data_IF_220810324335
#
_entry.id   IF_220810324335
#
_cell.length_a   1.000
_cell.length_b   1.000
_cell.length_c   1.000
_cell.angle_alpha   90.00
_cell.angle_beta   90.00
_cell.angle_gamma   90.00
#
_symmetry.space_group_name_H-M   'P 1'
#
loop_
_entity.id
_entity.type
_entity.pdbx_description
1 polymer ?
#
# COMPACT_ATOMS: atom_id res chain seq x y z
N UNK A 1 29.90 23.12 -41.08
CA UNK A 1 28.78 23.82 -42.09
C UNK A 1 27.58 24.23 -41.04
N UNK A 2 27.89 25.80 -40.78
CA UNK A 2 26.79 26.35 -39.81
C UNK A 2 25.43 26.03 -40.33
N UNK A 3 24.44 25.83 -39.45
CA UNK A 3 22.89 25.25 -39.80
C UNK A 3 22.18 26.57 -40.39
N UNK A 4 21.35 26.32 -41.12
CA UNK A 4 20.39 27.78 -41.84
C UNK A 4 19.74 28.23 -40.47
N UNK A 5 19.78 29.85 -40.63
CA UNK A 5 18.71 30.90 -39.96
C UNK A 5 17.53 30.38 -39.57
N UNK A 6 16.86 29.74 -39.18
CA UNK A 6 15.35 29.09 -39.73
C UNK A 6 14.34 28.17 -38.89
N UNK A 7 15.66 26.65 -38.28
CA UNK A 7 14.53 26.28 -38.01
C UNK A 7 14.86 26.56 -36.54
N UNK A 8 13.25 26.89 -36.35
CA UNK A 8 12.71 26.98 -35.02
C UNK A 8 12.50 25.19 -34.72
N UNK A 9 12.43 24.52 -33.92
CA UNK A 9 12.26 23.29 -33.60
C UNK A 9 10.84 23.70 -33.42
N UNK A 10 10.71 23.05 -33.64
CA UNK A 10 8.63 22.96 -33.38
C UNK A 10 8.56 22.48 -32.38
N UNK A 11 7.87 23.06 -30.92
CA UNK A 11 7.15 22.55 -29.90
C UNK A 11 7.10 20.97 -29.95
N UNK A 12 7.43 19.97 -29.73
CA UNK A 12 6.75 18.64 -29.76
C UNK A 12 5.45 18.79 -29.74
N UNK A 13 4.67 17.81 -30.36
CA UNK A 13 3.28 17.62 -30.16
C UNK A 13 2.77 17.65 -29.04
N UNK A 14 1.62 18.27 -27.93
CA UNK A 14 1.37 17.48 -26.49
C UNK A 14 0.60 16.41 -26.74
N UNK A 15 1.46 15.55 -26.22
CA UNK A 15 1.02 13.82 -25.61
C UNK A 15 -0.03 13.59 -25.45
N UNK A 16 -0.94 12.68 -26.07
CA UNK A 16 -2.40 12.77 -26.04
C UNK A 16 -3.10 12.13 -24.53
N UNK A 17 -3.86 12.84 -23.88
CA UNK A 17 -4.54 12.69 -22.50
C UNK A 17 -4.46 11.61 -21.51
N UNK A 18 -4.27 10.41 -22.36
CA UNK A 18 -4.37 8.75 -22.38
C UNK A 18 -2.82 8.48 -22.16
N UNK A 19 -1.55 9.07 -22.31
CA UNK A 19 -0.61 8.76 -22.33
C UNK A 19 -0.02 9.26 -20.59
N UNK A 20 -0.79 9.93 -20.40
CA UNK A 20 -0.08 10.56 -19.10
C UNK A 20 -0.70 9.64 -17.80
N UNK A 21 0.16 9.39 -17.04
CA UNK A 21 0.19 8.45 -15.99
C UNK A 21 -1.31 8.45 -15.06
N UNK A 22 -1.65 7.38 -14.76
CA UNK A 22 -2.75 7.17 -13.70
C UNK A 22 -2.62 8.21 -12.18
N UNK A 23 -1.72 7.94 -12.15
CA UNK A 23 -0.81 8.62 -10.58
C UNK A 23 0.04 9.09 -10.70
N UNK A 24 0.46 10.26 -10.20
CA UNK A 24 2.06 11.04 -9.87
C UNK A 24 1.84 11.12 -8.68
N UNK A 25 3.16 11.32 -8.43
CA UNK A 25 3.83 11.53 -7.00
C UNK A 25 3.41 12.55 -6.31
N UNK A 26 3.41 13.25 -5.41
CA UNK A 26 3.27 14.89 -5.01
C UNK A 26 4.60 15.10 -4.47
N UNK A 27 4.86 16.14 -4.72
CA UNK A 27 6.06 16.35 -3.56
C UNK A 27 5.42 17.72 -2.97
N UNK A 28 5.33 18.38 -1.67
CA UNK A 28 5.16 20.01 -1.38
C UNK A 28 5.72 20.99 -1.92
N UNK A 29 4.79 21.91 -2.67
CA UNK A 29 5.38 22.93 -3.59
C UNK A 29 5.30 22.24 -5.09
N UNK A 30 5.15 21.26 -5.63
CA UNK A 30 5.13 20.60 -7.18
C UNK A 30 3.38 21.75 -7.51
N UNK A 31 3.40 21.87 -8.54
CA UNK A 31 2.19 22.66 -9.70
C UNK A 31 1.89 21.47 -9.84
N UNK A 32 0.30 21.68 -9.52
CA UNK A 32 -0.78 20.69 -9.89
C UNK A 32 -1.02 20.68 -11.37
N UNK A 33 -0.50 19.51 -12.05
CA UNK A 33 -0.97 19.54 -13.33
C UNK A 33 -2.66 19.17 -13.98
N UNK A 34 -3.24 20.10 -14.56
CA UNK A 34 -4.27 20.26 -14.97
C UNK A 34 -5.29 18.39 -15.26
N UNK A 35 -6.18 18.64 -14.70
CA UNK A 35 -6.88 17.03 -14.74
C UNK A 35 -7.05 16.40 -13.50
N UNK A 36 -5.31 16.24 -12.81
CA UNK A 36 -5.31 15.72 -11.82
C UNK A 36 -5.45 16.46 -10.43
N UNK A 37 -6.41 15.68 -9.07
CA UNK A 37 -6.74 16.32 -7.80
C UNK A 37 -5.59 15.39 -6.79
N UNK A 38 -5.77 16.35 -5.79
CA UNK A 38 -5.06 15.59 -5.03
C UNK A 38 -6.06 14.42 -4.06
N UNK A 39 -5.31 13.62 -3.86
CA UNK A 39 -5.84 12.22 -3.40
C UNK A 39 -4.73 12.33 -1.35
N UNK A 40 -5.50 10.97 -0.93
CA UNK A 40 -5.01 10.35 0.56
C UNK A 40 -4.54 9.66 -0.03
N UNK A 41 -3.36 8.39 0.51
CA UNK A 41 -3.60 6.92 0.99
C UNK A 41 -2.91 6.93 1.79
N UNK A 42 -3.54 5.59 2.69
CA UNK A 42 -2.76 5.00 3.82
C UNK A 42 -0.89 4.62 2.88
N UNK A 43 0.33 4.48 3.68
CA UNK A 43 1.04 3.59 3.08
C UNK A 43 0.96 2.25 3.39
N UNK A 44 0.71 1.51 1.92
CA UNK A 44 0.27 0.03 1.99
C UNK A 44 1.49 -0.75 2.03
N UNK A 45 2.77 -0.06 1.85
CA UNK A 45 4.19 -1.02 2.00
C UNK A 45 4.46 -1.03 3.42
N UNK A 46 4.59 0.37 4.28
CA UNK A 46 4.39 -0.02 5.58
C UNK A 46 3.71 -0.74 6.41
N UNK A 47 2.74 -0.72 5.89
CA UNK A 47 1.05 -1.83 6.28
C UNK A 47 1.32 -3.35 5.76
N UNK A 48 2.38 -3.40 4.70
CA UNK A 48 2.05 -4.58 4.08
C UNK A 48 3.50 -5.36 5.37
N UNK A 49 4.62 -4.66 5.34
CA UNK A 49 5.62 -4.80 6.22
C UNK A 49 5.82 -5.09 7.28
N UNK A 50 4.85 -4.48 8.14
CA UNK A 50 4.08 -4.69 9.09
C UNK A 50 3.49 -6.10 9.25
N UNK A 51 2.44 -6.02 8.74
CA UNK A 51 1.75 -7.30 8.60
C UNK A 51 2.25 -9.05 8.29
N UNK A 52 3.84 -8.73 7.90
CA UNK A 52 4.82 -9.64 7.65
C UNK A 52 5.53 -9.87 8.94
N UNK A 53 5.92 -8.39 9.36
CA UNK A 53 6.64 -8.42 10.56
C UNK A 53 6.26 -8.97 11.88
N UNK A 54 4.72 -9.06 12.10
CA UNK A 54 3.87 -9.26 12.74
C UNK A 54 4.14 -10.85 13.16
N UNK A 55 3.20 -11.00 11.81
CA UNK A 55 2.63 -12.11 11.31
C UNK A 55 2.69 -13.26 11.20
N UNK A 56 4.21 -13.00 10.42
CA UNK A 56 5.02 -14.56 10.36
C UNK A 56 6.04 -15.23 11.80
N UNK A 57 6.04 -14.08 12.70
CA UNK A 57 6.54 -14.58 14.34
C UNK A 57 5.43 -15.29 15.22
N UNK A 58 4.38 -14.64 14.70
CA UNK A 58 3.01 -14.59 15.43
C UNK A 58 2.43 -16.32 15.14
N UNK A 59 2.67 -16.75 13.46
CA UNK A 59 2.34 -17.84 13.12
C UNK A 59 2.49 -18.81 13.42
N UNK A 60 4.30 -18.26 13.78
CA UNK A 60 5.28 -19.65 14.50
C UNK A 60 4.87 -20.27 15.68
N UNK A 61 4.85 -18.66 16.27
CA UNK A 61 4.82 -19.03 17.94
C UNK A 61 2.95 -19.75 18.52
N UNK A 62 2.61 -19.60 17.48
CA UNK A 62 1.14 -20.40 17.56
C UNK A 62 1.03 -21.62 17.04
N UNK A 63 2.04 -21.97 16.06
CA UNK A 63 2.65 -23.06 15.17
C UNK A 63 3.29 -24.37 16.47
N UNK A 64 4.19 -23.50 16.75
CA UNK A 64 5.09 -24.28 18.53
C UNK A 64 4.02 -24.44 19.38
N UNK A 65 2.88 -23.87 19.85
CA UNK A 65 2.25 -24.16 20.97
C UNK A 65 1.04 -24.93 20.54
N UNK A 66 0.58 -25.03 19.40
CA UNK A 66 -0.20 -25.89 19.02
C UNK A 66 0.51 -27.04 18.83
N UNK A 67 1.62 -27.84 18.41
CA UNK A 67 2.31 -28.65 17.73
C UNK A 67 2.55 -29.23 19.66
N UNK A 68 2.97 -28.73 20.53
CA UNK A 68 3.17 -28.84 21.87
C UNK A 68 1.91 -29.52 22.24
N UNK A 69 0.96 -28.88 22.07
CA UNK A 69 -0.73 -29.10 23.04
C UNK A 69 -0.96 -30.42 22.01
N UNK A 70 -0.84 -30.78 21.39
CA UNK A 70 -1.01 -31.88 20.30
C UNK A 70 0.22 -32.98 20.72
N UNK A 71 1.05 -32.71 21.34
CA UNK A 71 2.11 -33.56 21.64
C UNK A 71 1.70 -33.75 23.43
N UNK A 72 0.84 -33.31 24.09
CA UNK A 72 0.05 -33.83 25.19
C UNK A 72 1.03 -32.75 26.40
N UNK A 73 2.02 -31.85 25.38
CA UNK A 73 2.73 -30.57 26.68
C UNK A 73 1.43 -30.49 27.97
N UNK A 74 1.67 -29.78 28.77
CA UNK A 74 1.36 -28.62 29.65
C UNK A 74 0.57 -27.38 29.07
N UNK A 75 -0.54 -27.09 29.26
CA UNK A 75 -0.85 -25.39 28.57
C UNK A 75 -0.64 -24.78 29.28
N UNK A 76 -0.16 -24.43 30.63
CA UNK A 76 -0.05 -23.73 31.47
C UNK A 76 1.68 -23.37 30.74
N UNK A 77 2.60 -24.13 29.99
CA UNK A 77 3.60 -24.10 29.43
C UNK A 77 3.82 -23.10 28.22
N UNK A 78 3.11 -23.91 27.64
CA UNK A 78 3.38 -23.26 26.11
C UNK A 78 1.95 -22.11 25.38
N UNK A 79 0.77 -22.61 26.25
CA UNK A 79 -0.34 -21.88 26.12
C UNK A 79 -0.42 -20.42 25.87
N UNK A 80 1.01 -19.53 26.30
CA UNK A 80 0.95 -17.90 26.10
C UNK A 80 1.24 -17.63 25.09
N UNK A 81 1.90 -18.67 24.45
CA UNK A 81 2.49 -18.11 22.97
C UNK A 81 1.30 -18.23 21.83
N UNK A 82 -0.08 -18.50 22.63
CA UNK A 82 -1.08 -18.09 21.39
C UNK A 82 -1.31 -16.46 21.90
N UNK A 83 -1.15 -15.46 22.95
CA UNK A 83 -1.32 -14.24 22.85
C UNK A 83 -0.04 -13.35 22.60
N UNK A 84 -0.61 -12.78 21.51
CA UNK A 84 0.31 -11.87 20.50
C UNK A 84 0.89 -10.85 21.12
N UNK A 85 2.57 -10.52 21.04
CA UNK A 85 3.24 -9.29 21.69
C UNK A 85 3.58 -9.61 23.05
N UNK A 86 2.95 -10.07 23.69
CA UNK A 86 3.46 -10.46 25.47
C UNK A 86 3.30 -12.03 25.91
N UNK A 87 2.81 -12.73 24.86
CA UNK A 87 2.69 -14.26 25.06
C UNK A 87 4.34 -14.79 25.28
N UNK A 88 5.03 -14.56 24.23
CA UNK A 88 6.78 -15.14 24.11
C UNK A 88 7.64 -14.45 25.30
N UNK A 89 6.97 -13.48 25.61
CA UNK A 89 7.59 -12.79 27.43
C UNK A 89 7.11 -13.73 28.33
N UNK A 90 6.08 -13.90 27.93
CA UNK A 90 5.66 -15.16 29.16
C UNK A 90 6.15 -16.48 29.19
N UNK A 91 6.64 -17.07 28.02
CA UNK A 91 6.66 -18.24 27.69
C UNK A 91 8.45 -18.05 28.30
N UNK A 92 8.89 -17.21 28.75
CA UNK A 92 9.81 -17.52 29.04
C UNK A 92 10.44 -17.73 30.55
N UNK A 93 9.37 -17.33 31.14
CA UNK A 93 9.01 -17.76 32.24
C UNK A 93 8.64 -19.13 32.78
N UNK A 94 7.15 -19.51 31.90
CA UNK A 94 6.73 -20.33 32.01
C UNK A 94 7.41 -22.22 31.19
N UNK A 95 8.25 -21.66 30.54
CA UNK A 95 8.36 -22.86 29.58
C UNK A 95 10.01 -23.14 30.41
N UNK A 96 10.38 -22.08 31.65
CA UNK A 96 11.74 -22.10 32.19
C UNK A 96 12.76 -21.85 31.03
N UNK A 97 12.71 -21.01 30.22
CA UNK A 97 13.57 -20.99 29.06
C UNK A 97 15.27 -20.29 29.38
N UNK A 98 16.31 -20.77 28.81
CA UNK A 98 17.16 -20.58 29.08
C UNK A 98 18.27 -20.65 27.92
N UNK A 99 18.96 -19.58 27.80
CA UNK A 99 20.07 -19.50 26.87
C UNK A 99 19.71 -19.04 25.26
N UNK A 100 19.43 -19.75 24.45
CA UNK A 100 18.92 -19.38 23.04
C UNK A 100 17.09 -19.79 22.87
N UNK A 101 16.75 -20.29 24.31
CA UNK A 101 15.27 -20.02 23.89
C UNK A 101 14.71 -18.47 24.28
N UNK A 102 15.54 -18.65 25.39
CA UNK A 102 15.02 -16.72 25.96
C UNK A 102 15.56 -15.82 24.90
N UNK A 103 16.58 -16.11 24.33
CA UNK A 103 17.09 -15.22 22.95
C UNK A 103 15.99 -15.13 21.99
N UNK A 104 15.25 -15.81 21.71
CA UNK A 104 14.41 -16.15 20.38
C UNK A 104 12.90 -16.00 20.94
N UNK A 105 12.65 -16.06 22.39
CA UNK A 105 11.43 -15.59 22.64
C UNK A 105 11.29 -13.96 22.70
N UNK A 106 12.57 -13.06 23.02
CA UNK A 106 12.69 -11.96 22.91
C UNK A 106 13.06 -11.66 21.70
N UNK A 107 13.62 -12.17 20.69
CA UNK A 107 13.72 -11.77 19.49
C UNK A 107 12.22 -11.79 18.58
N UNK A 108 11.40 -12.29 19.06
CA UNK A 108 10.12 -12.57 18.85
C UNK A 108 8.83 -11.64 19.12
N UNK A 109 8.92 -11.54 20.94
CA UNK A 109 8.39 -10.31 21.31
C UNK A 109 8.63 -8.98 20.60
N UNK A 110 10.33 -8.79 20.17
CA UNK A 110 10.30 -7.71 19.40
C UNK A 110 9.90 -7.35 18.17
N UNK A 111 9.81 -8.36 17.13
CA UNK A 111 9.42 -8.75 16.29
C UNK A 111 7.80 -8.25 16.15
N UNK A 112 7.08 -8.88 17.23
CA UNK A 112 5.97 -8.67 16.88
C UNK A 112 5.46 -7.11 17.31
N UNK A 113 5.88 -6.67 18.54
CA UNK A 113 5.69 -5.39 18.63
C UNK A 113 6.10 -4.50 17.19
N UNK A 114 7.41 -4.71 17.00
CA UNK A 114 7.69 -3.50 16.06
C UNK A 114 7.14 -4.04 14.21
N UNK A 115 6.61 -5.25 14.12
CA UNK A 115 5.50 -5.52 13.14
C UNK A 115 4.09 -4.65 13.49
N UNK A 116 4.09 -4.74 14.85
CA UNK A 116 2.31 -3.77 15.12
C UNK A 116 2.60 -2.07 14.66
N UNK A 117 4.04 -1.58 15.54
CA UNK A 117 4.18 -0.45 15.32
C UNK A 117 4.45 0.21 14.00
N UNK A 118 5.00 -0.87 12.92
CA UNK A 118 4.77 -0.46 11.33
C UNK A 118 3.26 -0.30 10.71
N UNK A 119 2.55 -1.46 11.18
CA UNK A 119 0.92 -1.15 10.75
C UNK A 119 0.79 -0.04 11.19
N UNK A 120 0.66 0.53 12.42
CA UNK A 120 0.48 1.52 12.91
C UNK A 120 1.06 2.67 12.12
N UNK A 121 2.13 2.84 11.44
CA UNK A 121 2.80 4.26 11.38
C UNK A 121 2.24 4.17 9.68
N UNK A 122 2.20 2.99 8.95
CA UNK A 122 1.53 2.68 7.58
C UNK A 122 0.29 3.45 7.67
N UNK A 123 -1.01 3.23 8.41
CA UNK A 123 -2.39 3.53 8.71
C UNK A 123 -2.03 4.74 8.67
N UNK A 124 -1.40 5.61 10.23
CA UNK A 124 -1.35 7.11 10.40
C UNK A 124 -0.39 7.66 9.22
N UNK A 125 0.46 7.43 8.30
CA UNK A 125 1.06 8.27 7.40
C UNK A 125 -0.02 8.36 6.23
N UNK A 126 -0.17 9.45 6.02
CA UNK A 126 -0.94 9.31 4.84
C UNK A 126 0.14 10.40 3.62
N UNK A 127 0.14 9.18 2.52
CA UNK A 127 0.57 9.63 1.48
C UNK A 127 -0.06 10.48 0.36
N UNK A 128 0.21 11.79 -0.16
CA UNK A 128 -0.57 12.90 -0.69
C UNK A 128 0.08 12.46 -2.36
N UNK A 129 -1.14 12.40 -2.99
CA UNK A 129 -0.49 11.91 -4.39
C UNK A 129 -1.70 12.40 -5.52
N UNK A 130 -0.89 12.56 -6.69
CA UNK A 130 -2.08 13.22 -7.74
C UNK A 130 -2.57 11.96 -8.75
N UNK A 131 -4.06 11.86 -8.68
CA UNK A 131 -5.19 11.08 -9.80
C UNK A 131 -5.48 11.81 -10.54
N UNK A 132 -5.44 10.96 -11.69
CA UNK A 132 -6.28 11.83 -12.67
C UNK A 132 -7.85 11.54 -12.95
N UNK A 133 -8.61 12.68 -13.14
CA UNK A 133 -9.93 12.68 -12.60
C UNK A 133 -10.89 12.05 -14.01
N UNK A 134 -10.24 12.45 -15.30
CA UNK A 134 -10.63 11.70 -16.50
C UNK A 134 -10.73 9.84 -16.84
N UNK A 135 -12.32 9.33 -16.37
CA UNK A 135 -11.40 7.85 -16.99
C UNK A 135 -11.54 7.55 -18.34
N UNK A 136 -10.45 7.12 -18.53
CA UNK A 136 -10.32 6.06 -19.80
C UNK A 136 -10.37 5.46 -20.46
N UNK A 137 -11.80 5.15 -21.05
CA UNK A 137 -12.90 3.58 -21.23
C UNK A 137 -11.67 3.28 -22.11
N UNK A 138 -11.18 1.98 -22.26
CA UNK A 138 -10.45 1.19 -23.12
C UNK A 138 -10.95 0.81 -24.15
N UNK A 139 -12.40 0.94 -24.43
CA UNK A 139 -13.27 0.54 -25.52
C UNK A 139 -13.32 2.12 -26.23
N UNK A 140 -13.03 3.27 -25.63
CA UNK A 140 -12.91 4.14 -26.56
C UNK A 140 -12.04 5.60 -25.58
N UNK A 141 -11.07 5.50 -26.62
CA UNK A 141 -9.68 6.46 -25.55
C UNK A 141 -9.88 7.87 -26.51
N UNK A 142 -11.59 8.17 -27.44
CA UNK A 142 -12.03 9.85 -27.85
C UNK A 142 -12.93 10.18 -26.91
N UNK A 143 -13.13 9.51 -26.34
CA UNK A 143 -14.11 9.95 -24.71
C UNK A 143 -13.31 10.93 -24.03
N UNK A 144 -12.10 10.51 -23.36
CA UNK A 144 -11.24 11.24 -22.47
C UNK A 144 -10.83 12.36 -23.38
N UNK A 145 -10.38 12.48 -24.19
CA UNK A 145 -9.91 13.49 -24.98
C UNK A 145 -11.00 14.67 -26.24
N UNK A 146 -12.53 14.46 -25.62
CA UNK A 146 -13.67 15.30 -26.24
C UNK A 146 -13.70 16.25 -25.28
N UNK A 147 -13.23 17.26 -26.19
CA UNK A 147 -13.81 19.16 -25.05
C UNK A 147 -15.28 18.91 -24.80
N UNK A 148 -16.01 18.51 -25.52
CA UNK A 148 -17.65 18.17 -25.21
C UNK A 148 -17.80 17.70 -23.91
N UNK A 149 -18.31 18.32 -22.92
CA UNK A 149 -19.56 17.96 -21.70
C UNK A 149 -20.43 16.65 -22.17
N UNK A 150 -19.92 15.37 -22.10
CA UNK A 150 -21.11 14.05 -22.19
C UNK A 150 -21.66 14.42 -20.91
N UNK A 151 -23.24 13.29 -21.11
CA UNK A 151 -23.80 13.14 -19.46
C UNK A 151 -24.17 11.80 -20.15
N UNK A 152 -23.80 10.51 -19.59
CA UNK A 152 -24.03 9.38 -19.76
C UNK A 152 -25.23 9.24 -18.78
N UNK A 153 -26.66 8.60 -19.36
CA UNK A 153 -27.76 7.93 -18.75
C UNK A 153 -27.92 6.82 -18.70
N UNK A 154 -28.05 6.12 -17.55
CA UNK A 154 -28.33 4.77 -17.35
C UNK A 154 -26.97 3.88 -17.21
N UNK A 155 -26.89 2.47 -17.80
CA UNK A 155 -26.11 1.52 -17.39
C UNK A 155 -25.34 1.46 -18.53
N UNK A 156 -25.59 2.48 -19.85
CA UNK A 156 -24.96 1.85 -21.05
C UNK A 156 -25.34 2.49 -22.52
N UNK A 157 -26.60 3.14 -22.57
CA UNK A 157 -27.29 3.10 -23.91
C UNK A 157 -27.55 4.67 -24.52
N UNK A 158 -27.22 6.08 -23.51
CA UNK A 158 -27.43 7.14 -24.12
C UNK A 158 -26.51 8.09 -23.51
N UNK A 159 -25.67 8.78 -24.45
CA UNK A 159 -24.68 9.92 -24.34
C UNK A 159 -25.26 10.94 -24.74
N UNK A 160 -25.52 11.99 -24.19
CA UNK A 160 -25.87 13.80 -24.57
C UNK A 160 -24.71 14.21 -24.72
N UNK A 161 -24.32 14.53 -25.91
CA UNK A 161 -23.28 15.23 -26.70
C UNK A 161 -23.97 16.69 -26.82
N UNK A 162 -23.43 17.91 -25.97
CA UNK A 162 -23.78 18.85 -26.26
C UNK A 162 -22.30 19.74 -27.36
N UNK A 163 -23.03 20.57 -28.08
CA UNK A 163 -22.33 20.82 -29.60
C UNK A 163 -22.80 22.37 -29.42
N UNK A 164 -22.12 23.44 -29.09
CA UNK A 164 -22.21 24.91 -29.77
C UNK A 164 -21.76 25.12 -30.68
#
# INVERSE_FOLDING_TARGET
>A
MPVPPGYYLLPPPPLPPWANPRTIQYEEGDPIPRGYALRTRSDRALVGAGLLTFGIPYALSVTVAGVAILAEEDFDEFGPLFIPFVGPMISTVTMNAEGAGVFWLTVDAVAQVSGLLLVVAGLANEEVYLERQFKVSPRDPEHAASPWPAISIGASSAELRWRF
#
